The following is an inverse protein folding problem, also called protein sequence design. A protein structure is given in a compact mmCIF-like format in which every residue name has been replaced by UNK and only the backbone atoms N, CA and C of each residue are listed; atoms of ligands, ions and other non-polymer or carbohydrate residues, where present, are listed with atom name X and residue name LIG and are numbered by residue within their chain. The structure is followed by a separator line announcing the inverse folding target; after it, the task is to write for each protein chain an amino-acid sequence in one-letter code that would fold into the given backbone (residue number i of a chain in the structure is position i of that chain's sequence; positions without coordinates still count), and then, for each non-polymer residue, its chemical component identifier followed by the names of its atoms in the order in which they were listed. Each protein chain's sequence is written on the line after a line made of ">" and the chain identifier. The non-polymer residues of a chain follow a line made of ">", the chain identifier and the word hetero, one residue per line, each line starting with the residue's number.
data_IF_726845315843
#
_entry.id   IF_726845315843
#
_cell.length_a   1.000
_cell.length_b   1.000
_cell.length_c   1.000
_cell.angle_alpha   90.00
_cell.angle_beta   90.00
_cell.angle_gamma   90.00
#
_symmetry.space_group_name_H-M   'P 1'
#
loop_
_entity.id
_entity.type
_entity.pdbx_description
1 polymer ?
#
# COMPACT_ATOMS: atom_id res chain seq x y z
N UNK A 1 19.95 -38.12 42.51
CA UNK A 1 18.65 -37.28 42.79
C UNK A 1 18.56 -36.35 42.17
N UNK A 2 19.32 -35.55 42.64
CA UNK A 2 19.42 -33.83 42.52
C UNK A 2 19.94 -33.59 41.16
N UNK A 3 20.92 -33.88 40.54
CA UNK A 3 21.29 -33.81 39.27
C UNK A 3 20.04 -33.96 38.18
N UNK A 4 19.06 -35.43 37.99
CA UNK A 4 18.00 -35.29 37.29
C UNK A 4 16.93 -34.31 37.59
N UNK A 5 16.71 -33.65 38.46
CA UNK A 5 15.73 -32.90 39.15
C UNK A 5 16.13 -31.16 38.49
N UNK A 6 17.50 -31.15 38.40
CA UNK A 6 17.83 -30.16 37.39
C UNK A 6 18.01 -30.25 35.97
N UNK A 7 18.17 -31.21 35.66
CA UNK A 7 18.00 -31.25 34.23
C UNK A 7 16.59 -31.24 33.85
N UNK A 8 15.28 -31.71 34.77
CA UNK A 8 14.13 -31.77 34.04
C UNK A 8 13.65 -29.95 34.02
N UNK A 9 14.54 -29.12 35.31
CA UNK A 9 13.96 -28.07 35.23
C UNK A 9 14.89 -27.10 33.81
N UNK A 10 15.84 -27.82 33.50
CA UNK A 10 16.14 -27.00 32.67
C UNK A 10 15.81 -27.08 31.39
N UNK A 11 14.94 -27.77 30.86
CA UNK A 11 14.38 -28.35 29.73
C UNK A 11 13.03 -27.76 29.49
N UNK A 12 12.54 -27.45 30.68
CA UNK A 12 10.86 -27.13 31.29
C UNK A 12 11.37 -25.67 30.82
N UNK A 13 12.41 -24.85 31.46
CA UNK A 13 12.39 -23.74 31.21
C UNK A 13 12.68 -23.19 29.61
N UNK A 14 13.36 -24.14 28.83
CA UNK A 14 13.58 -23.88 27.26
C UNK A 14 12.59 -23.65 26.36
N UNK A 15 11.18 -24.62 27.02
CA UNK A 15 10.01 -25.07 26.26
C UNK A 15 8.94 -23.33 26.60
N UNK A 16 9.59 -22.60 27.04
CA UNK A 16 8.77 -21.45 27.64
C UNK A 16 9.04 -20.05 26.86
N UNK A 17 10.15 -20.17 25.93
CA UNK A 17 10.72 -19.60 24.99
C UNK A 17 10.20 -19.20 23.60
N UNK A 18 8.85 -20.19 23.15
CA UNK A 18 8.19 -20.62 21.48
C UNK A 18 7.25 -20.23 21.66
N UNK A 19 6.66 -18.92 22.42
CA UNK A 19 5.36 -18.03 22.12
C UNK A 19 5.94 -16.88 22.30
N UNK A 20 5.56 -16.26 20.87
CA UNK A 20 5.43 -15.12 20.39
C UNK A 20 6.10 -14.63 19.20
N UNK A 21 5.43 -15.38 17.88
CA UNK A 21 5.95 -15.09 16.66
C UNK A 21 4.78 -14.92 16.34
N UNK A 22 4.47 -13.44 16.30
CA UNK A 22 3.58 -12.69 15.84
C UNK A 22 3.29 -13.17 14.28
N UNK A 23 3.24 -13.97 13.60
CA UNK A 23 2.99 -13.75 12.11
C UNK A 23 1.78 -12.94 11.70
N UNK A 24 2.57 -11.91 11.66
CA UNK A 24 2.05 -10.47 10.73
C UNK A 24 1.85 -11.55 9.00
N UNK A 25 -0.07 -11.58 8.94
CA UNK A 25 -0.19 -12.19 7.97
C UNK A 25 -0.45 -10.66 6.44
N UNK A 26 1.20 -10.59 6.55
CA UNK A 26 1.43 -9.99 5.03
C UNK A 26 0.94 -10.54 4.20
N UNK A 27 -0.28 -10.25 4.19
CA UNK A 27 -1.11 -10.20 2.60
C UNK A 27 -0.16 -9.79 1.39
N UNK A 28 0.56 -10.48 0.98
CA UNK A 28 1.35 -9.97 -0.01
C UNK A 28 0.84 -9.24 -1.13
N UNK A 29 1.36 -8.15 -1.79
CA UNK A 29 0.88 -7.73 -3.17
C UNK A 29 0.80 -8.63 -4.30
N UNK A 30 -0.88 -8.15 -4.74
CA UNK A 30 -1.65 -8.76 -5.47
C UNK A 30 -1.36 -7.82 -6.90
N UNK A 31 -1.14 -8.61 -8.19
CA UNK A 31 -1.43 -8.45 -9.60
C UNK A 31 -2.76 -8.39 -9.95
N UNK A 32 -2.87 -7.82 -10.43
CA UNK A 32 -4.64 -7.74 -11.19
C UNK A 32 -4.27 -7.20 -12.35
N UNK A 33 -4.34 -8.15 -13.39
CA UNK A 33 -4.79 -8.20 -14.76
C UNK A 33 -6.01 -7.49 -15.13
N UNK A 34 -5.67 -6.53 -16.14
CA UNK A 34 -6.64 -5.01 -16.90
C UNK A 34 -6.31 -5.50 -18.63
N UNK A 35 -7.39 -4.72 -19.09
CA UNK A 35 -6.86 -4.39 -20.47
C UNK A 35 -5.88 -3.40 -20.91
N UNK A 36 -4.69 -4.30 -21.52
CA UNK A 36 -3.39 -3.59 -21.79
C UNK A 36 -2.32 -3.58 -21.17
N UNK A 37 -2.62 -4.57 -19.82
CA UNK A 37 -1.66 -4.83 -18.84
C UNK A 37 -2.06 -5.03 -17.27
N UNK A 38 -1.21 -4.90 -15.99
CA UNK A 38 -1.79 -5.27 -14.36
C UNK A 38 -1.64 -3.77 -14.16
N UNK A 39 -2.02 -3.61 -13.09
CA UNK A 39 -1.64 -2.90 -11.34
C UNK A 39 -1.10 -3.77 -10.34
N UNK A 40 -0.71 -3.35 -9.46
CA UNK A 40 -0.46 -4.34 -8.22
C UNK A 40 -0.94 -3.47 -6.57
N UNK A 41 -1.98 -4.00 -6.05
CA UNK A 41 -2.69 -3.64 -5.11
C UNK A 41 -1.59 -3.91 -4.20
N UNK A 42 -1.28 -2.83 -3.56
CA UNK A 42 -0.70 -3.21 -1.93
C UNK A 42 -1.18 -2.57 -0.42
N UNK A 43 -0.84 -3.65 0.14
CA UNK A 43 -1.56 -2.91 2.17
C UNK A 43 -1.06 -1.85 2.50
N UNK A 44 -2.17 -1.33 3.90
CA UNK A 44 -1.35 -0.20 4.40
C UNK A 44 -0.58 -0.48 4.67
N UNK A 45 0.29 -1.80 5.37
CA UNK A 45 1.68 -1.77 5.72
C UNK A 45 2.82 -2.02 5.20
N UNK A 46 2.45 -2.17 3.83
CA UNK A 46 3.67 -2.77 2.43
C UNK A 46 3.79 -1.06 2.06
N UNK A 47 2.58 -0.25 2.01
CA UNK A 47 2.69 0.90 1.81
C UNK A 47 3.31 2.29 3.06
N UNK A 48 3.12 1.44 4.00
CA UNK A 48 3.99 2.40 4.94
C UNK A 48 5.52 1.68 5.06
N UNK A 49 5.88 0.80 4.42
CA UNK A 49 6.81 0.79 4.63
C UNK A 49 7.92 1.36 3.27
N UNK A 50 7.30 1.48 2.28
CA UNK A 50 7.72 1.87 0.64
C UNK A 50 7.76 3.42 0.98
N UNK A 51 7.11 4.37 1.87
CA UNK A 51 7.00 5.32 2.67
C UNK A 51 8.13 5.84 2.92
N UNK A 52 9.03 4.81 3.45
CA UNK A 52 10.20 5.51 4.29
C UNK A 52 11.42 5.76 3.40
N UNK A 53 11.54 5.13 1.99
CA UNK A 53 12.00 5.49 1.14
C UNK A 53 11.62 5.46 -0.47
N UNK A 54 10.63 7.00 0.11
CA UNK A 54 9.83 7.36 -1.18
C UNK A 54 10.96 7.48 -2.64
N UNK A 55 10.20 6.45 -3.61
CA UNK A 55 10.91 6.50 -5.15
C UNK A 55 9.13 6.76 -5.76
N UNK A 56 8.67 7.14 -5.90
CA UNK A 56 7.22 7.40 -6.10
C UNK A 56 6.72 8.17 -6.45
N UNK A 57 5.91 8.82 -7.50
CA UNK A 57 4.48 9.41 -7.53
C UNK A 57 3.49 9.61 -6.52
N UNK A 58 3.31 9.81 -5.58
CA UNK A 58 2.02 8.89 -4.35
C UNK A 58 0.64 10.18 -4.99
N UNK A 59 -0.45 9.61 -5.23
CA UNK A 59 -1.32 10.30 -5.96
C UNK A 59 -2.50 10.20 -5.10
N UNK A 60 -3.49 11.01 -4.23
CA UNK A 60 -4.97 11.24 -3.83
C UNK A 60 -5.78 10.96 -5.10
N UNK A 61 -6.80 10.37 -5.50
CA UNK A 61 -7.53 10.43 -6.25
C UNK A 61 -9.38 10.37 -6.20
N UNK A 62 -9.00 10.93 -4.72
CA UNK A 62 -10.40 10.71 -4.31
C UNK A 62 -11.19 12.28 -4.02
N UNK A 63 -12.53 11.79 -4.78
CA UNK A 63 -13.39 13.19 -4.52
C UNK A 63 -14.59 12.68 -3.90
N UNK A 64 -15.05 13.31 -3.25
CA UNK A 64 -14.71 14.75 -2.78
C UNK A 64 -13.31 14.59 -1.84
N UNK A 65 -12.67 15.82 -1.88
CA UNK A 65 -11.54 15.55 -0.96
C UNK A 65 -11.54 15.74 0.49
N UNK A 66 -11.04 14.47 1.48
CA UNK A 66 -11.54 14.10 2.67
C UNK A 66 -10.16 14.31 3.17
N UNK A 67 -9.00 14.65 3.13
CA UNK A 67 -7.59 14.41 3.42
C UNK A 67 -6.55 13.82 2.81
N UNK A 68 -5.52 13.28 2.61
CA UNK A 68 -4.03 13.59 2.39
C UNK A 68 -3.91 12.14 3.30
N UNK A 69 -2.79 10.93 3.09
CA UNK A 69 -2.08 10.27 3.65
C UNK A 69 -0.61 10.99 3.40
N UNK A 70 0.07 11.08 4.55
CA UNK A 70 1.11 11.80 4.58
C UNK A 70 2.36 11.50 3.47
N UNK A 71 3.06 12.45 2.64
CA UNK A 71 4.11 12.74 1.64
C UNK A 71 3.05 12.54 0.50
N UNK A 72 1.66 12.67 0.30
CA UNK A 72 1.07 12.50 -0.89
C UNK A 72 1.18 13.95 -1.92
N UNK A 73 1.82 13.53 -2.90
CA UNK A 73 2.71 14.90 -3.98
C UNK A 73 1.62 15.35 -4.91
N UNK A 74 0.58 14.61 -5.15
CA UNK A 74 -0.85 15.30 -5.61
C UNK A 74 -1.95 14.74 -5.37
N UNK A 75 -2.82 15.88 -5.77
CA UNK A 75 -4.21 15.36 -5.76
C UNK A 75 -5.09 15.68 -6.99
N UNK A 76 -5.44 14.43 -7.62
CA UNK A 76 -6.34 14.70 -9.00
C UNK A 76 -7.15 13.70 -9.08
N UNK A 77 -8.50 13.92 -9.25
CA UNK A 77 -9.73 12.87 -9.06
C UNK A 77 -10.00 12.15 -10.18
N UNK A 78 -9.99 10.83 -10.17
CA UNK A 78 -10.15 9.55 -10.51
C UNK A 78 -10.64 9.91 -11.91
N UNK A 79 -11.62 10.34 -12.45
CA UNK A 79 -12.31 10.63 -13.57
C UNK A 79 -11.59 11.22 -14.52
N UNK A 80 -10.42 12.37 -14.06
CA UNK A 80 -9.62 13.26 -14.09
C UNK A 80 -8.20 13.09 -14.43
N UNK A 81 -8.07 11.30 -14.41
CA UNK A 81 -6.41 11.60 -14.64
C UNK A 81 -6.23 11.47 -15.57
N UNK A 82 -6.86 11.25 -16.72
CA UNK A 82 -6.15 11.08 -18.09
C UNK A 82 -6.73 12.23 -18.98
N UNK A 83 -6.85 13.42 -18.34
CA UNK A 83 -6.82 14.82 -18.97
C UNK A 83 -5.54 15.34 -19.42
N UNK A 84 -5.90 16.09 -20.14
CA UNK A 84 -4.14 16.79 -21.27
C UNK A 84 -3.73 17.11 -20.08
N UNK A 85 -4.30 18.08 -19.24
CA UNK A 85 -3.65 18.89 -18.18
C UNK A 85 -3.01 18.19 -16.92
N UNK A 86 -3.89 17.39 -16.63
CA UNK A 86 -3.36 16.36 -15.16
C UNK A 86 -2.32 14.95 -16.22
N UNK A 87 -2.52 14.53 -16.74
CA UNK A 87 -1.27 13.97 -17.80
C UNK A 87 0.54 14.25 -17.86
N UNK A 88 0.28 15.90 -18.08
CA UNK A 88 1.37 16.61 -17.94
C UNK A 88 2.10 16.83 -16.45
N UNK A 89 1.17 16.13 -15.71
CA UNK A 89 2.01 15.83 -14.30
C UNK A 89 2.25 14.85 -14.24
N UNK A 90 2.14 13.83 -14.71
CA UNK A 90 2.87 12.35 -14.50
C UNK A 90 4.27 12.20 -15.71
N UNK A 91 5.13 11.67 -14.50
CA UNK A 91 6.29 11.55 -15.45
C UNK A 91 6.06 10.91 -16.98
N UNK A 92 7.06 11.26 -17.78
CA UNK A 92 6.87 11.09 -19.41
C UNK A 92 7.26 9.32 -19.40
N UNK A 93 8.32 8.93 -18.26
CA UNK A 93 8.66 7.87 -18.17
C UNK A 93 7.49 6.42 -18.46
N UNK A 94 6.86 5.96 -18.99
CA UNK A 94 5.88 5.08 -18.94
C UNK A 94 6.47 3.76 -17.76
N UNK A 95 7.56 3.46 -17.43
CA UNK A 95 8.20 2.79 -15.99
C UNK A 95 8.16 3.57 -14.86
N UNK A 96 8.07 4.21 -14.75
CA UNK A 96 7.90 5.33 -13.22
C UNK A 96 7.15 4.87 -12.33
N UNK A 97 7.36 4.31 -11.26
CA UNK A 97 6.31 3.68 -10.07
C UNK A 97 5.10 5.26 -9.70
N UNK A 98 4.09 4.55 -10.23
CA UNK A 98 3.23 5.68 -9.45
C UNK A 98 1.60 4.79 -8.45
N UNK A 99 2.09 5.26 -7.40
CA UNK A 99 0.96 4.75 -6.23
C UNK A 99 -0.45 5.76 -6.33
N UNK A 100 -1.46 4.70 -6.32
CA UNK A 100 -2.46 5.71 -6.41
C UNK A 100 -3.37 5.40 -5.13
N UNK A 101 -4.28 6.16 -4.49
CA UNK A 101 -4.94 5.73 -3.52
C UNK A 101 -6.10 6.78 -3.51
N UNK A 102 -7.41 6.32 -2.95
CA UNK A 102 -8.81 7.02 -2.71
C UNK A 102 -9.37 6.46 -1.28
N UNK A 103 -10.82 7.16 -0.93
CA UNK A 103 -11.38 6.40 0.07
C UNK A 103 -11.23 5.23 0.59
N UNK A 104 -11.08 3.65 -0.14
CA UNK A 104 -11.78 2.58 -0.20
C UNK A 104 -11.07 1.63 -1.22
N UNK A 105 -10.11 2.37 -1.76
CA UNK A 105 -9.54 1.67 -3.25
C UNK A 105 -10.13 1.52 -4.40
N UNK A 106 -11.52 2.03 -4.68
CA UNK A 106 -12.76 2.09 -5.60
C UNK A 106 -12.41 2.91 -7.24
N UNK A 107 -11.91 3.94 -6.54
CA UNK A 107 -11.60 5.30 -7.18
C UNK A 107 -10.21 5.01 -7.79
N UNK A 108 -9.67 4.76 -7.22
CA UNK A 108 -8.26 4.49 -7.66
C UNK A 108 -7.53 3.49 -8.07
N UNK A 109 -8.20 1.97 -8.05
CA UNK A 109 -8.70 0.82 -9.23
C UNK A 109 -8.40 1.45 -10.55
N UNK A 110 -10.03 2.62 -10.26
CA UNK A 110 -10.77 2.67 -12.04
C UNK A 110 -9.22 3.42 -12.45
N UNK A 111 -8.84 4.45 -11.97
CA UNK A 111 -7.56 5.48 -12.13
C UNK A 111 -6.68 4.63 -12.55
N UNK A 112 -5.93 2.96 -11.71
CA UNK A 112 -4.96 2.57 -12.21
C UNK A 112 -5.18 2.16 -13.77
N UNK A 113 -6.70 1.08 -13.46
CA UNK A 113 -6.74 0.50 -14.77
C UNK A 113 -6.83 1.45 -16.17
N UNK A 114 -7.05 3.10 -16.03
CA UNK A 114 -7.19 4.13 -16.80
C UNK A 114 -5.13 4.29 -17.32
N UNK A 115 -4.68 4.56 -16.58
CA UNK A 115 -3.34 4.76 -16.54
C UNK A 115 -2.62 3.67 -17.52
N UNK A 116 -3.40 2.28 -16.56
CA UNK A 116 -2.33 0.86 -17.66
C UNK A 116 -2.91 0.77 -19.07
N UNK A 117 -3.69 1.24 -19.63
CA UNK A 117 -4.03 1.31 -20.73
C UNK A 117 -3.68 2.48 -21.75
N UNK A 118 -3.12 3.65 -20.80
CA UNK A 118 -2.19 4.75 -21.58
C UNK A 118 -0.82 4.52 -22.04
N UNK A 119 -0.18 3.08 -21.17
CA UNK A 119 0.83 2.43 -21.53
C UNK A 119 2.17 2.56 -20.04
N UNK A 120 1.45 3.02 -18.97
CA UNK A 120 1.92 3.29 -18.14
C UNK A 120 2.35 1.28 -17.33
N UNK A 121 3.43 1.41 -16.74
CA UNK A 121 3.66 -0.59 -16.90
C UNK A 121 3.85 -0.70 -15.14
N UNK A 122 4.28 0.24 -13.94
CA UNK A 122 3.99 0.18 -12.98
C UNK A 122 3.59 1.14 -11.84
N UNK A 123 2.07 0.81 -11.88
CA UNK A 123 1.40 1.14 -11.54
C UNK A 123 0.84 0.63 -10.02
N UNK A 124 0.66 1.20 -8.78
CA UNK A 124 0.28 0.79 -7.39
C UNK A 124 -0.71 1.34 -7.04
N UNK A 125 -2.07 0.30 -6.71
CA UNK A 125 -3.33 0.78 -5.92
C UNK A 125 -2.78 0.56 -4.09
N UNK A 126 -3.24 1.85 -3.38
CA UNK A 126 -3.41 0.93 -1.88
C UNK A 126 -4.42 0.45 -1.79
N UNK A 127 -4.83 -0.67 -1.79
CA UNK A 127 -6.18 -1.36 -0.92
C UNK A 127 -6.69 -1.19 -0.29
N UNK A 128 -7.58 -1.07 -0.34
CA UNK A 128 -8.64 -0.45 1.51
C UNK A 128 -8.61 1.03 1.35
N UNK A 129 -7.57 1.72 0.29
CA UNK A 129 -7.69 3.22 0.67
C UNK A 129 -7.12 3.51 1.31
N UNK A 130 -7.66 4.89 2.28
CA UNK A 130 -7.49 5.75 3.46
C UNK A 130 -8.07 4.67 4.74
N UNK A 131 -9.55 4.17 4.43
CA UNK A 131 -9.74 3.67 5.37
C UNK A 131 -9.35 2.32 6.21
N UNK A 132 -8.93 1.51 4.90
CA UNK A 132 -7.67 0.35 5.41
C UNK A 132 -6.43 1.21 5.87
N UNK A 133 -5.68 2.50 5.43
CA UNK A 133 -4.83 2.79 5.99
C UNK A 133 -4.79 3.27 7.57
N UNK A 134 -6.39 4.29 8.08
CA UNK A 134 -6.81 4.05 9.50
C UNK A 134 -7.05 2.94 9.86
N UNK A 135 -7.67 2.11 9.63
CA UNK A 135 -7.68 0.68 10.27
C UNK A 135 -6.27 -0.02 10.48
N UNK A 136 -5.21 0.34 10.16
CA UNK A 136 -4.50 -0.34 10.07
C UNK A 136 -3.34 0.56 10.93
N UNK A 137 -3.83 1.69 12.20
CA UNK A 137 -3.39 2.74 13.05
C UNK A 137 -2.94 3.81 12.54
N UNK A 138 -3.30 4.07 11.31
CA UNK A 138 -2.16 5.30 10.39
C UNK A 138 -3.06 6.79 10.62
N UNK A 139 -3.06 7.66 10.96
CA UNK A 139 -3.43 9.14 10.29
C UNK A 139 -3.47 9.39 9.10
N UNK A 140 -4.09 10.23 8.91
CA UNK A 140 -4.61 11.63 7.40
C UNK A 140 -4.10 12.84 8.10
N UNK A 141 -4.23 13.51 7.17
CA UNK A 141 -3.87 14.85 6.81
C UNK A 141 -4.57 15.77 6.21
N UNK A 142 -5.08 16.90 6.55
CA UNK A 142 -5.93 17.70 6.45
C UNK A 142 -7.40 17.68 6.33
N UNK A 143 -7.57 16.71 7.26
CA UNK A 143 -8.71 16.47 7.32
C UNK A 143 -9.70 17.96 7.84
#
# INVERSE_FOLDING_TARGET
>A
MKQKQVMIFLLMLIALLTACQSTFNETPSEKITVGGGSYTNVSAEELKVMLKNKDFLFINVHVPFEGDIADTDLSIPYDQITEPVNLSLLPDDNDAKIVLYCRSGRMSAIAAEALVKLGYTDIWNLDGGMVGWEQAGYSLEGQ
#
